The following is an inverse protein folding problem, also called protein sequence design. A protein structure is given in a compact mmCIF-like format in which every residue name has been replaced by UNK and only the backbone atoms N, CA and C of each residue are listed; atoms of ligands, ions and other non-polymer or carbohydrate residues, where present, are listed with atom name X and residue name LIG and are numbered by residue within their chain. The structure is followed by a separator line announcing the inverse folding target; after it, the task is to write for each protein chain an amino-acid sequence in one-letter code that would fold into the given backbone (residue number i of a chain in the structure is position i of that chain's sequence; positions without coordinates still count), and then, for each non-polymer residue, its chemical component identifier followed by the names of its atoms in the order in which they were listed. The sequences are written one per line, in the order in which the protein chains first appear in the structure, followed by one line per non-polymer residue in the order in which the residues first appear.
data_IF_067299844351
#
_entry.id   IF_067299844351
#
_cell.length_a   1.000
_cell.length_b   1.000
_cell.length_c   1.000
_cell.angle_alpha   90.00
_cell.angle_beta   90.00
_cell.angle_gamma   90.00
#
_symmetry.space_group_name_H-M   'P 1'
#
loop_
_entity.id
_entity.type
_entity.pdbx_description
1 polymer ?
#
# COMPACT_ATOMS: atom_id res chain seq x y z
N UNK A 1 27.82 57.67 -44.69
CA UNK A 1 27.76 56.88 -43.54
C UNK A 1 27.04 56.46 -43.27
N UNK A 2 26.35 55.28 -43.75
CA UNK A 2 25.31 54.01 -43.02
C UNK A 2 26.27 53.39 -41.50
N UNK A 3 25.55 53.47 -40.53
CA UNK A 3 26.37 53.15 -39.56
C UNK A 3 25.40 51.71 -39.13
N UNK A 4 25.97 50.34 -39.54
CA UNK A 4 25.19 48.68 -39.58
C UNK A 4 25.23 48.87 -38.18
N UNK A 5 23.78 48.40 -37.37
CA UNK A 5 23.51 48.11 -36.15
C UNK A 5 23.20 47.20 -36.15
N UNK A 6 24.47 45.87 -35.92
CA UNK A 6 24.44 44.87 -35.03
C UNK A 6 23.78 44.33 -33.94
N UNK A 7 22.67 43.90 -34.30
CA UNK A 7 21.47 43.20 -33.59
C UNK A 7 22.13 42.01 -33.11
N UNK A 8 22.73 41.56 -31.82
CA UNK A 8 23.07 40.51 -31.01
C UNK A 8 21.95 39.82 -30.67
N UNK A 9 21.59 38.65 -31.24
CA UNK A 9 20.50 38.43 -30.59
C UNK A 9 21.16 37.03 -29.55
N UNK A 10 20.71 37.62 -28.09
CA UNK A 10 21.32 36.82 -27.11
C UNK A 10 20.32 35.20 -27.06
N UNK A 11 20.59 34.13 -27.66
CA UNK A 11 19.96 33.35 -27.27
C UNK A 11 20.24 32.57 -25.95
N UNK A 12 19.06 33.38 -24.90
CA UNK A 12 19.41 32.14 -23.45
C UNK A 12 18.80 31.52 -23.60
N UNK A 13 19.85 30.30 -23.04
CA UNK A 13 19.98 29.21 -22.87
C UNK A 13 18.80 28.34 -22.22
N UNK A 14 17.66 27.69 -23.40
CA UNK A 14 16.40 27.09 -22.84
C UNK A 14 16.49 26.58 -21.26
N UNK A 15 15.81 27.06 -20.66
CA UNK A 15 15.59 26.60 -19.61
C UNK A 15 15.44 25.25 -19.31
N UNK A 16 16.16 24.05 -19.13
CA UNK A 16 15.48 22.20 -19.20
C UNK A 16 14.63 22.42 -18.28
N UNK A 17 13.44 22.10 -18.74
CA UNK A 17 12.25 21.15 -17.50
C UNK A 17 12.03 19.81 -17.20
N UNK A 18 11.78 19.52 -16.14
CA UNK A 18 11.89 18.20 -15.89
C UNK A 18 10.14 17.43 -15.80
N UNK A 19 10.36 16.16 -16.52
CA UNK A 19 9.13 15.41 -16.18
C UNK A 19 9.70 14.41 -15.71
N UNK A 20 8.90 14.55 -14.33
CA UNK A 20 9.02 13.61 -13.69
C UNK A 20 8.37 12.50 -13.24
N UNK A 21 8.42 11.03 -13.79
CA UNK A 21 7.68 9.98 -13.78
C UNK A 21 7.50 9.10 -13.10
N UNK A 22 6.70 8.83 -12.30
CA UNK A 22 6.01 7.26 -11.36
C UNK A 22 5.33 6.73 -11.67
N UNK A 23 5.59 5.19 -10.93
CA UNK A 23 3.92 4.32 -11.49
C UNK A 23 3.71 3.92 -9.99
N UNK A 24 2.36 3.32 -10.06
CA UNK A 24 1.79 2.52 -9.17
C UNK A 24 2.95 0.95 -9.29
N UNK A 25 2.38 0.06 -7.63
CA UNK A 25 3.09 -1.69 -8.47
C UNK A 25 2.21 -2.01 -9.87
N UNK A 26 2.68 -2.85 -10.51
CA UNK A 26 2.30 -3.54 -11.53
C UNK A 26 2.69 -3.17 -12.85
N UNK A 27 4.05 -2.07 -12.87
CA UNK A 27 3.97 -2.04 -14.35
C UNK A 27 5.54 -0.57 -13.69
N UNK A 28 5.78 -0.29 -15.25
CA UNK A 28 6.59 1.08 -15.87
C UNK A 28 6.27 1.83 -16.35
N UNK A 29 7.58 3.34 -16.33
CA UNK A 29 7.48 4.03 -17.45
C UNK A 29 8.13 4.61 -17.94
N UNK A 30 8.12 5.08 -18.98
CA UNK A 30 9.44 5.39 -19.61
C UNK A 30 8.85 6.56 -20.52
N UNK A 31 9.99 7.07 -20.38
CA UNK A 31 10.07 8.84 -21.65
C UNK A 31 9.91 10.19 -20.12
N UNK A 32 10.37 10.25 -19.44
CA UNK A 32 10.62 10.66 -18.13
C UNK A 32 11.95 11.72 -18.29
N UNK A 33 12.17 12.77 -18.20
CA UNK A 33 13.77 13.15 -18.07
C UNK A 33 13.57 15.41 -17.68
N UNK A 34 15.20 15.39 -18.93
CA UNK A 34 15.05 16.72 -18.88
C UNK A 34 14.57 17.19 -20.24
N UNK A 35 13.39 18.50 -20.50
CA UNK A 35 13.08 18.81 -21.95
C UNK A 35 13.03 19.95 -22.18
N UNK A 36 13.22 21.05 -23.33
CA UNK A 36 13.19 22.21 -23.57
C UNK A 36 11.31 22.83 -23.73
N UNK A 37 11.26 23.80 -23.35
CA UNK A 37 9.78 24.30 -23.32
C UNK A 37 9.46 23.94 -24.91
N UNK A 38 8.29 23.69 -25.34
CA UNK A 38 8.28 23.32 -26.76
C UNK A 38 8.17 21.56 -27.07
N UNK A 39 9.18 21.41 -26.69
CA UNK A 39 8.99 19.99 -27.17
C UNK A 39 8.00 19.16 -26.51
N UNK A 40 8.26 18.40 -28.15
CA UNK A 40 6.99 16.86 -27.64
C UNK A 40 7.55 15.58 -27.10
N UNK A 41 6.89 15.59 -25.50
CA UNK A 41 7.22 14.37 -24.63
C UNK A 41 6.15 13.65 -25.14
N UNK A 42 6.86 12.02 -24.81
CA UNK A 42 5.80 11.28 -24.80
C UNK A 42 6.55 10.58 -23.93
N UNK A 43 5.13 9.82 -23.17
CA UNK A 43 5.01 8.86 -22.10
C UNK A 43 5.00 7.16 -22.46
N UNK A 44 4.96 6.46 -22.14
CA UNK A 44 4.24 5.16 -22.21
C UNK A 44 4.21 4.59 -20.58
N UNK A 45 3.59 4.25 -20.82
CA UNK A 45 3.17 3.18 -19.50
C UNK A 45 3.57 1.46 -19.64
N UNK A 46 3.85 0.64 -19.31
CA UNK A 46 3.83 -0.65 -19.57
C UNK A 46 3.32 -1.49 -18.40
N UNK A 47 2.61 -2.35 -18.37
CA UNK A 47 2.10 -3.53 -17.44
C UNK A 47 2.89 -4.11 -17.05
N UNK A 48 2.77 -4.94 -16.29
CA UNK A 48 3.66 -6.13 -15.86
C UNK A 48 3.03 -7.39 -15.95
N UNK A 49 3.38 -8.47 -16.06
CA UNK A 49 2.39 -10.08 -15.88
C UNK A 49 1.53 -9.38 -15.08
N UNK A 50 -0.01 -9.72 -15.30
CA UNK A 50 -0.69 -10.31 -14.54
C UNK A 50 -1.74 -8.64 -13.92
N UNK A 51 -0.90 -7.20 -14.67
CA UNK A 51 -1.54 -6.05 -14.70
C UNK A 51 -2.11 -5.42 -15.71
N UNK A 52 -2.98 -4.53 -15.60
CA UNK A 52 -3.28 -3.75 -16.98
C UNK A 52 -3.12 -2.54 -16.44
N UNK A 53 -2.96 -1.39 -17.28
CA UNK A 53 -2.71 0.11 -16.87
C UNK A 53 -3.95 0.83 -17.12
N UNK A 54 -4.25 1.36 -16.06
CA UNK A 54 -5.85 1.97 -16.06
C UNK A 54 -5.74 3.70 -16.05
N UNK A 55 -4.75 4.11 -15.63
CA UNK A 55 -4.53 5.84 -16.36
C UNK A 55 -3.18 6.48 -15.87
N UNK A 56 -3.42 7.86 -16.72
CA UNK A 56 -2.69 8.57 -16.38
C UNK A 56 -3.02 10.01 -15.32
N UNK A 57 -2.54 10.08 -14.13
CA UNK A 57 -2.63 11.71 -13.43
C UNK A 57 -1.29 12.33 -13.56
N UNK A 58 -1.80 13.60 -14.45
CA UNK A 58 -1.07 14.17 -14.97
C UNK A 58 -0.62 15.85 -13.97
N UNK A 59 0.24 16.59 -13.98
CA UNK A 59 0.46 17.36 -13.31
C UNK A 59 1.30 18.55 -13.72
N UNK A 60 0.75 19.81 -14.25
CA UNK A 60 1.79 20.78 -15.08
C UNK A 60 1.94 20.73 -16.28
N UNK A 61 0.95 19.90 -17.26
CA UNK A 61 0.90 19.97 -18.81
C UNK A 61 -0.57 19.38 -19.08
N UNK A 62 -1.50 19.84 -20.18
CA UNK A 62 -2.45 19.06 -20.71
C UNK A 62 -2.36 17.84 -21.87
N UNK A 63 -3.19 17.07 -21.20
CA UNK A 63 -3.25 16.06 -22.12
C UNK A 63 -4.33 15.58 -22.44
N UNK A 64 -4.53 15.31 -23.93
CA UNK A 64 -6.14 15.05 -24.39
C UNK A 64 -6.68 13.88 -23.91
N UNK A 65 -5.57 12.46 -23.47
CA UNK A 65 -6.65 11.40 -23.35
C UNK A 65 -5.35 10.60 -22.33
N UNK A 66 -5.91 10.90 -20.73
CA UNK A 66 -5.05 9.99 -19.62
C UNK A 66 -6.08 8.47 -19.84
N UNK A 67 -6.55 7.71 -20.59
CA UNK A 67 -6.23 7.01 -20.58
C UNK A 67 -5.84 5.82 -21.56
N UNK A 68 -5.18 6.49 -22.23
CA UNK A 68 -4.59 5.82 -23.68
C UNK A 68 -2.65 5.29 -22.72
N UNK A 69 -2.48 4.18 -23.04
CA UNK A 69 -0.84 3.71 -22.58
C UNK A 69 0.13 4.53 -22.88
N UNK A 70 0.15 4.99 -24.30
CA UNK A 70 1.19 6.20 -24.40
C UNK A 70 0.19 7.32 -24.65
N UNK A 71 0.70 8.43 -24.06
CA UNK A 71 0.32 9.54 -23.99
C UNK A 71 1.60 10.78 -24.61
N UNK A 72 0.83 11.99 -25.04
CA UNK A 72 1.96 13.03 -25.66
C UNK A 72 1.52 14.05 -25.13
N UNK A 73 2.36 15.03 -25.14
CA UNK A 73 1.85 16.30 -24.58
C UNK A 73 3.32 17.63 -24.70
N UNK A 74 2.73 18.67 -25.26
CA UNK A 74 3.83 19.78 -25.64
C UNK A 74 4.43 20.36 -24.18
N UNK A 75 5.98 19.73 -23.76
CA UNK A 75 6.31 20.69 -22.79
C UNK A 75 6.34 22.20 -22.05
N UNK A 76 5.60 22.69 -21.16
CA UNK A 76 5.29 23.57 -20.82
C UNK A 76 6.75 24.74 -21.17
N UNK A 77 6.57 26.23 -21.31
CA UNK A 77 7.55 27.17 -21.64
C UNK A 77 7.91 27.37 -20.08
N UNK A 78 7.58 27.12 -19.06
CA UNK A 78 7.57 27.19 -17.68
C UNK A 78 6.92 26.10 -16.90
N UNK A 79 7.98 25.87 -15.72
CA UNK A 79 6.98 25.26 -14.44
C UNK A 79 7.66 23.31 -14.94
N UNK A 80 7.77 22.39 -14.22
CA UNK A 80 8.10 21.11 -14.42
C UNK A 80 6.41 20.27 -14.53
N UNK A 81 7.05 19.13 -15.16
CA UNK A 81 5.84 18.31 -15.08
C UNK A 81 5.51 16.83 -14.68
N UNK A 82 4.58 16.39 -13.89
CA UNK A 82 4.69 15.31 -13.18
C UNK A 82 3.26 14.27 -13.67
N UNK A 83 4.09 12.77 -13.71
CA UNK A 83 3.20 11.92 -14.17
C UNK A 83 3.09 10.87 -13.34
N UNK A 84 2.01 10.36 -13.01
CA UNK A 84 1.93 9.09 -12.54
C UNK A 84 1.01 8.19 -13.11
N UNK A 85 1.79 7.03 -13.42
CA UNK A 85 0.68 6.11 -14.14
C UNK A 85 0.19 5.02 -13.24
N UNK A 86 -1.28 4.51 -13.37
CA UNK A 86 -1.50 3.68 -12.55
C UNK A 86 -1.80 2.46 -12.89
N UNK A 87 -1.47 1.35 -12.29
CA UNK A 87 -1.31 0.22 -12.77
C UNK A 87 -2.25 -0.96 -12.01
N UNK A 88 -3.08 -1.95 -12.08
CA UNK A 88 -4.24 -2.79 -11.35
C UNK A 88 -4.58 -4.02 -12.30
N UNK A 89 -4.47 -4.98 -10.94
CA UNK A 89 -4.29 -6.23 -11.50
C UNK A 89 -5.14 -6.84 -13.05
N UNK A 90 -4.87 -7.58 -13.31
CA UNK A 90 -6.03 -8.15 -14.46
C UNK A 90 -6.54 -9.05 -13.93
N UNK A 91 -8.04 -8.77 -13.94
CA UNK A 91 -8.58 -9.57 -12.99
C UNK A 91 -9.29 -11.03 -14.27
N UNK A 92 -8.71 -12.40 -13.71
CA UNK A 92 -9.01 -13.00 -14.31
C UNK A 92 -10.51 -13.78 -13.58
N UNK A 93 -11.38 -14.14 -14.73
CA UNK A 93 -12.77 -13.57 -14.85
C UNK A 93 -13.33 -15.08 -13.56
N UNK A 94 -13.28 -14.90 -12.55
CA UNK A 94 -13.75 -16.39 -11.78
C UNK A 94 -14.45 -15.79 -10.43
N UNK A 95 -14.47 -14.32 -10.73
CA UNK A 95 -15.72 -13.84 -9.15
C UNK A 95 -17.11 -13.95 -9.72
N UNK A 96 -17.85 -14.18 -9.00
CA UNK A 96 -19.15 -13.47 -9.05
C UNK A 96 -19.82 -11.76 -9.13
N UNK A 97 -19.86 -12.01 -10.19
CA UNK A 97 -20.50 -10.20 -10.40
C UNK A 97 -22.21 -10.10 -10.23
N UNK A 98 -21.85 -9.25 -9.01
CA UNK A 98 -22.80 -9.04 -8.31
C UNK A 98 -23.32 -8.14 -7.74
N UNK A 99 -24.64 -7.43 -8.33
CA UNK A 99 -25.14 -5.78 -8.25
C UNK A 99 -26.26 -5.67 -7.22
N UNK A 100 -25.95 -6.36 -6.26
CA UNK A 100 -26.96 -6.35 -4.99
C UNK A 100 -26.04 -5.51 -3.71
N UNK A 101 -27.28 -5.07 -2.69
CA UNK A 101 -26.62 -4.18 -1.30
C UNK A 101 -26.04 -5.10 -0.71
N UNK A 102 -26.30 -6.56 -1.02
CA UNK A 102 -25.77 -7.76 -0.02
C UNK A 102 -25.31 -9.00 -0.74
N UNK A 103 -24.40 -9.68 -0.15
CA UNK A 103 -24.11 -10.52 -0.86
C UNK A 103 -23.76 -12.01 0.12
N UNK A 104 -23.90 -13.10 -0.12
CA UNK A 104 -23.97 -14.11 0.46
C UNK A 104 -22.69 -14.93 0.09
N UNK A 105 -21.39 -15.14 0.72
CA UNK A 105 -20.21 -16.15 0.77
C UNK A 105 -19.50 -17.01 1.26
N UNK A 106 -19.05 -17.73 1.30
CA UNK A 106 -18.59 -18.95 2.16
C UNK A 106 -16.93 -18.41 2.56
N UNK A 107 -16.83 -18.93 4.08
CA UNK A 107 -15.23 -18.40 4.46
C UNK A 107 -14.16 -18.78 3.24
N UNK A 108 -13.14 -17.80 3.25
CA UNK A 108 -12.32 -18.21 2.24
C UNK A 108 -12.71 -17.70 0.93
N UNK A 109 -14.17 -17.48 0.31
CA UNK A 109 -14.12 -16.95 -1.05
C UNK A 109 -13.99 -15.78 -1.24
N UNK A 110 -13.12 -15.54 -2.44
CA UNK A 110 -13.44 -14.09 -3.35
C UNK A 110 -14.70 -13.93 -3.73
N UNK A 111 -15.01 -12.84 -3.35
CA UNK A 111 -16.00 -11.74 -3.70
C UNK A 111 -16.03 -10.59 -4.64
N UNK A 112 -16.90 -10.28 -5.46
CA UNK A 112 -16.59 -9.08 -6.35
C UNK A 112 -18.34 -8.90 -6.14
N UNK A 113 -18.14 -7.25 -5.97
CA UNK A 113 -19.52 -6.76 -6.34
C UNK A 113 -19.22 -5.10 -6.80
N UNK A 114 -20.17 -4.77 -8.01
CA UNK A 114 -19.77 -3.74 -8.69
C UNK A 114 -19.96 -2.51 -7.50
N UNK A 115 -18.96 -1.57 -7.70
CA UNK A 115 -19.14 0.04 -6.85
C UNK A 115 -20.27 0.35 -7.73
N UNK A 116 -21.13 0.95 -7.29
CA UNK A 116 -22.05 2.16 -7.40
C UNK A 116 -21.58 2.99 -8.19
N UNK A 117 -22.20 3.70 -8.91
CA UNK A 117 -21.71 5.20 -9.36
C UNK A 117 -21.89 6.34 -8.68
N UNK A 118 -20.84 7.01 -8.57
CA UNK A 118 -20.66 7.73 -7.28
C UNK A 118 -20.18 7.64 -6.25
N UNK A 119 -19.40 6.37 -5.91
CA UNK A 119 -19.25 5.95 -4.54
C UNK A 119 -18.13 5.62 -4.95
N UNK A 120 -17.31 6.28 -3.48
CA UNK A 120 -15.49 6.21 -3.14
C UNK A 120 -15.52 4.81 -2.69
N UNK A 121 -13.84 4.05 -2.52
CA UNK A 121 -14.10 3.17 -1.33
C UNK A 121 -14.45 2.72 -0.82
N UNK A 122 -14.01 4.21 0.22
CA UNK A 122 -14.15 4.21 1.21
C UNK A 122 -15.82 4.13 1.80
N UNK A 123 -16.75 4.67 1.33
CA UNK A 123 -18.04 4.98 1.01
C UNK A 123 -18.60 3.71 0.77
N UNK A 124 -17.90 2.15 0.77
CA UNK A 124 -18.70 1.44 0.33
C UNK A 124 -17.94 0.07 0.55
N UNK A 125 -17.37 0.30 1.84
CA UNK A 125 -16.76 -0.92 2.39
C UNK A 125 -17.25 -2.25 2.84
N UNK A 126 -16.85 -3.19 2.66
CA UNK A 126 -17.69 -4.90 2.85
C UNK A 126 -17.52 -4.82 4.18
N UNK A 127 -19.06 -5.17 4.91
CA UNK A 127 -18.88 -5.17 6.45
C UNK A 127 -20.29 -6.69 6.96
N UNK A 128 -19.92 -7.24 7.88
CA UNK A 128 -20.64 -8.69 8.57
C UNK A 128 -20.98 -8.29 9.60
N UNK A 129 -21.69 -9.45 10.34
CA UNK A 129 -21.95 -8.92 11.69
C UNK A 129 -20.84 -10.47 12.27
N UNK A 130 -20.26 -9.66 13.52
CA UNK A 130 -18.87 -10.50 14.03
C UNK A 130 -19.91 -11.97 14.97
N UNK A 131 -19.09 -12.53 15.84
CA UNK A 131 -19.99 -13.93 16.58
C UNK A 131 -20.94 -12.95 17.77
N UNK A 132 -20.29 -12.14 18.19
CA UNK A 132 -20.56 -11.01 19.28
C UNK A 132 -22.15 -10.14 18.57
N UNK A 133 -22.64 -10.22 17.47
CA UNK A 133 -23.43 -9.41 17.09
C UNK A 133 -23.18 -7.84 16.30
N UNK A 134 -22.25 -7.78 16.19
CA UNK A 134 -21.65 -6.05 15.98
C UNK A 134 -20.96 -6.39 14.60
N UNK A 135 -21.31 -4.97 14.03
CA UNK A 135 -20.86 -4.93 12.41
C UNK A 135 -19.03 -5.04 12.46
N UNK A 136 -18.29 -5.70 12.24
CA UNK A 136 -17.41 -5.76 11.61
C UNK A 136 -17.10 -5.24 9.87
N UNK A 137 -16.03 -4.69 9.80
CA UNK A 137 -15.51 -4.82 8.52
C UNK A 137 -14.69 -5.38 8.16
N UNK A 138 -14.77 -5.71 6.65
CA UNK A 138 -14.06 -7.06 6.36
C UNK A 138 -12.62 -6.71 5.73
N UNK A 139 -11.31 -6.63 6.44
CA UNK A 139 -9.77 -6.44 6.34
C UNK A 139 -9.50 -5.88 4.69
N UNK A 140 -9.30 -7.23 4.44
CA UNK A 140 -9.25 -7.68 3.37
C UNK A 140 -10.21 -7.50 2.04
N UNK A 141 -9.79 -6.25 2.03
CA UNK A 141 -10.83 -5.94 0.35
C UNK A 141 -10.01 -4.48 0.19
N UNK A 142 -10.58 -4.28 -1.54
CA UNK A 142 -10.22 -2.99 -1.74
C UNK A 142 -10.98 -2.88 -3.23
N UNK A 143 -10.89 -1.64 -3.94
CA UNK A 143 -11.51 -1.73 -4.87
C UNK A 143 -10.69 -1.77 -6.14
N UNK A 144 -11.30 -2.83 -7.25
CA UNK A 144 -10.70 -3.46 -8.05
C UNK A 144 -11.09 -3.58 -9.32
N UNK A 145 -10.35 -2.72 -10.33
CA UNK A 145 -11.52 -2.76 -11.76
C UNK A 145 -12.82 -2.08 -11.58
N UNK A 146 -13.22 -1.33 -10.86
CA UNK A 146 -14.43 -0.63 -10.41
C UNK A 146 -15.73 -1.72 -9.83
N UNK A 147 -15.12 -2.82 -9.21
CA UNK A 147 -15.67 -3.64 -8.52
C UNK A 147 -14.85 -3.69 -7.06
N UNK A 148 -16.02 -3.86 -5.62
CA UNK A 148 -15.27 -4.10 -4.63
C UNK A 148 -15.02 -5.43 -4.15
N UNK A 149 -13.23 -5.80 -4.18
CA UNK A 149 -13.11 -7.26 -4.36
C UNK A 149 -12.68 -7.62 -2.91
N UNK A 150 -13.20 -8.40 -2.11
CA UNK A 150 -12.87 -9.02 -0.95
C UNK A 150 -12.57 -10.61 -0.76
N UNK A 151 -12.02 -10.88 0.29
CA UNK A 151 -12.11 -12.25 0.59
C UNK A 151 -13.04 -12.34 2.37
N UNK A 152 -14.11 -13.10 2.06
CA UNK A 152 -14.49 -13.52 2.64
C UNK A 152 -14.51 -13.86 4.39
N UNK A 153 -14.25 -13.40 5.16
CA UNK A 153 -13.65 -13.90 6.65
C UNK A 153 -14.32 -15.09 7.13
N UNK A 154 -15.39 -15.56 6.56
CA UNK A 154 -16.32 -16.19 7.50
C UNK A 154 -17.79 -16.53 6.73
N UNK A 155 -18.24 -17.91 6.56
CA UNK A 155 -19.57 -18.01 5.60
C UNK A 155 -20.57 -16.96 6.80
N UNK A 156 -21.07 -16.12 4.94
CA UNK A 156 -22.54 -15.50 6.07
C UNK A 156 -22.75 -14.46 5.06
N UNK A 157 -24.09 -13.65 5.15
CA UNK A 157 -24.41 -12.67 4.24
C UNK A 157 -23.58 -11.17 4.78
N UNK A 158 -22.75 -10.81 3.70
CA UNK A 158 -21.75 -9.52 3.84
C UNK A 158 -23.29 -8.16 2.77
N UNK A 159 -22.72 -6.77 3.80
CA UNK A 159 -23.29 -5.94 3.44
C UNK A 159 -22.24 -5.12 3.37
N UNK A 160 -22.77 -3.82 2.73
CA UNK A 160 -21.71 -2.43 2.46
C UNK A 160 -22.04 -0.94 3.62
N UNK A 161 -20.97 -0.81 3.90
CA UNK A 161 -21.71 0.59 4.87
C UNK A 161 -20.20 1.72 4.44
N UNK A 162 -20.47 2.59 4.57
CA UNK A 162 -19.16 4.09 4.44
C UNK A 162 -18.77 4.01 5.99
N UNK A 163 -17.71 4.62 5.82
CA UNK A 163 -16.60 4.76 6.72
C UNK A 163 -15.15 5.54 6.28
N UNK A 164 -15.63 7.12 5.67
CA UNK A 164 -14.59 7.62 5.36
C UNK A 164 -13.58 8.30 6.53
N UNK A 165 -12.61 8.32 6.59
CA UNK A 165 -11.19 8.39 7.68
C UNK A 165 -10.68 9.54 7.02
N UNK A 166 -10.65 10.96 7.54
CA UNK A 166 -9.98 11.99 7.05
C UNK A 166 -9.11 12.44 8.03
N UNK A 167 -7.50 12.73 7.98
CA UNK A 167 -7.07 13.89 9.33
C UNK A 167 -6.43 14.88 8.90
N UNK A 168 -6.33 15.70 9.54
CA UNK A 168 -5.73 17.08 9.25
C UNK A 168 -4.30 17.55 8.57
N UNK A 169 -3.50 15.98 8.94
CA UNK A 169 -1.52 16.09 9.03
C UNK A 169 -1.60 15.20 7.69
N UNK A 170 -2.64 14.63 6.97
CA UNK A 170 -2.10 13.79 5.78
C UNK A 170 -3.10 14.21 4.40
N UNK A 171 -3.39 15.08 4.33
CA UNK A 171 -4.12 15.71 3.33
C UNK A 171 -2.53 15.76 1.92
N UNK A 172 -1.41 16.57 2.38
CA UNK A 172 -0.09 16.62 1.49
C UNK A 172 0.69 15.48 1.79
N UNK A 173 0.71 14.28 2.45
CA UNK A 173 1.57 13.45 2.80
C UNK A 173 1.34 11.83 1.66
N UNK A 174 2.70 12.06 1.23
CA UNK A 174 2.95 10.82 0.36
C UNK A 174 2.39 9.66 0.29
N UNK A 175 1.45 9.16 1.76
CA UNK A 175 1.06 8.05 2.26
C UNK A 175 -0.32 8.45 2.44
N UNK A 176 -0.70 9.34 2.01
CA UNK A 176 -2.54 9.66 2.28
C UNK A 176 -3.28 8.65 1.75
N UNK A 177 -3.65 8.27 0.43
CA UNK A 177 -4.42 7.02 0.25
C UNK A 177 -4.05 5.86 0.67
N UNK A 178 -2.71 5.40 1.26
CA UNK A 178 -2.61 4.56 1.77
C UNK A 178 -3.20 4.42 3.69
N UNK A 179 -2.82 5.58 3.80
CA UNK A 179 -3.78 5.99 5.56
C UNK A 179 -5.14 6.11 5.22
N UNK A 180 -5.73 6.42 4.35
CA UNK A 180 -7.24 6.70 4.23
C UNK A 180 -7.66 5.33 3.83
N UNK A 181 -7.19 4.47 2.96
CA UNK A 181 -7.57 2.98 3.15
C UNK A 181 -7.29 2.10 4.25
N UNK A 182 -6.50 2.34 5.01
CA UNK A 182 -6.36 1.08 5.76
C UNK A 182 -7.07 1.96 7.60
N UNK A 183 -7.25 3.02 7.24
CA UNK A 183 -8.00 3.60 8.45
C UNK A 183 -9.54 3.58 8.18
N UNK A 184 -10.03 3.53 7.03
CA UNK A 184 -11.17 3.02 6.65
C UNK A 184 -11.58 2.00 6.99
N UNK A 185 -10.87 0.63 6.65
CA UNK A 185 -11.27 -0.31 6.96
C UNK A 185 -10.63 -0.67 8.71
N UNK A 186 -10.49 0.30 9.79
CA UNK A 186 -9.96 0.34 11.07
C UNK A 186 -9.19 -0.37 11.23
N UNK A 187 -8.03 -0.82 10.60
CA UNK A 187 -6.33 -0.89 10.73
C UNK A 187 -5.54 0.31 11.58
N UNK A 188 -5.76 1.15 10.54
CA UNK A 188 -5.30 2.01 11.87
C UNK A 188 -6.44 2.93 12.52
N UNK A 189 -5.94 3.75 13.46
CA UNK A 189 -6.40 4.47 14.42
C UNK A 189 -5.58 5.65 14.34
N UNK A 190 -6.29 7.25 14.25
CA UNK A 190 -5.74 8.49 14.48
C UNK A 190 -5.01 8.79 15.95
N UNK A 191 -4.11 9.25 16.37
CA UNK A 191 -3.48 9.85 17.28
C UNK A 191 -4.28 10.59 18.47
N UNK A 192 -5.39 11.47 17.94
CA UNK A 192 -6.20 12.23 18.74
C UNK A 192 -6.32 13.30 18.08
N UNK A 193 -7.14 14.28 18.55
CA UNK A 193 -6.95 15.50 17.98
C UNK A 193 -7.12 15.68 16.26
N UNK A 194 -7.61 14.77 15.77
CA UNK A 194 -7.88 14.89 14.18
C UNK A 194 -6.79 14.21 13.52
N UNK A 195 -5.73 13.53 13.76
CA UNK A 195 -4.48 13.50 13.47
C UNK A 195 -4.41 12.08 13.50
N UNK A 196 -3.35 11.43 12.47
CA UNK A 196 -2.63 10.59 12.17
C UNK A 196 -1.24 10.67 12.41
N UNK A 197 -0.62 11.54 12.45
CA UNK A 197 0.81 11.24 12.64
C UNK A 197 2.01 10.63 11.94
N UNK A 198 2.01 10.93 10.28
CA UNK A 198 2.12 9.54 9.31
C UNK A 198 3.64 9.32 9.92
N UNK A 199 4.65 10.75 10.26
CA UNK A 199 5.73 10.24 10.18
C UNK A 199 6.39 9.75 11.36
N UNK A 200 5.50 9.67 12.40
CA UNK A 200 5.63 9.14 14.53
C UNK A 200 5.74 7.53 13.48
N UNK A 201 7.21 6.63 14.00
CA UNK A 201 7.24 5.75 14.23
C UNK A 201 6.22 4.91 14.94
N UNK A 202 6.02 3.68 14.91
CA UNK A 202 5.12 2.51 15.30
C UNK A 202 6.47 1.93 16.48
N UNK A 203 5.48 1.48 17.64
CA UNK A 203 6.63 0.52 18.30
C UNK A 203 5.68 -1.23 17.79
N UNK A 204 6.60 -1.68 18.38
CA UNK A 204 5.94 -3.55 18.05
C UNK A 204 4.67 -3.59 18.50
N UNK A 205 4.11 -3.11 19.68
CA UNK A 205 3.15 -3.63 19.94
C UNK A 205 1.75 -2.85 18.71
N UNK A 206 2.00 -1.64 18.58
CA UNK A 206 1.01 -0.92 17.51
C UNK A 206 1.00 -1.96 16.10
N UNK A 207 2.13 -2.22 15.97
CA UNK A 207 2.42 -3.27 14.38
C UNK A 207 1.88 -4.45 14.94
N UNK A 208 1.64 -5.06 16.03
CA UNK A 208 1.41 -6.31 16.43
C UNK A 208 -0.64 -6.78 16.20
N UNK A 209 -0.95 -5.26 16.92
CA UNK A 209 -2.30 -4.92 17.42
C UNK A 209 -2.86 -4.82 15.67
N UNK A 210 -2.55 -4.35 14.55
CA UNK A 210 -2.68 -4.23 13.35
C UNK A 210 -2.88 -5.40 12.34
N UNK A 211 -1.99 -6.39 12.47
CA UNK A 211 -1.93 -7.84 11.59
C UNK A 211 -2.75 -8.45 12.71
N UNK A 212 -3.31 -8.40 13.97
CA UNK A 212 -4.50 -8.89 14.62
C UNK A 212 -5.74 -8.48 14.21
N UNK A 213 -5.86 -7.19 13.68
CA UNK A 213 -6.85 -6.70 13.49
C UNK A 213 -7.25 -6.91 12.21
N UNK A 214 -6.37 -7.39 11.18
CA UNK A 214 -6.15 -7.98 9.59
C UNK A 214 -6.54 -9.42 9.87
N UNK A 215 -6.08 -10.24 10.69
CA UNK A 215 -6.91 -11.53 10.87
C UNK A 215 -8.30 -11.59 11.45
N UNK A 216 -8.92 -10.61 11.81
CA UNK A 216 -9.90 -10.41 12.26
C UNK A 216 -10.19 -10.47 13.35
N UNK A 217 -9.07 -10.24 14.68
CA UNK A 217 -8.71 -10.49 15.82
C UNK A 217 -9.73 -11.75 16.27
N UNK A 218 -9.11 -13.52 16.07
CA UNK A 218 -9.56 -13.99 16.54
C UNK A 218 -8.95 -14.44 17.84
N UNK A 219 -10.22 -14.94 18.76
CA UNK A 219 -9.99 -15.75 19.76
C UNK A 219 -8.65 -15.96 20.56
N UNK A 220 -8.11 -15.02 21.90
CA UNK A 220 -7.08 -15.49 22.11
C UNK A 220 -7.02 -16.70 23.33
N UNK A 221 -6.11 -17.76 22.95
CA UNK A 221 -6.01 -19.16 24.27
C UNK A 221 -4.76 -18.90 24.53
N UNK A 222 -4.11 -19.24 25.40
CA UNK A 222 -2.52 -19.31 25.76
C UNK A 222 -2.15 -18.82 27.10
N UNK A 223 -1.11 -19.02 27.58
CA UNK A 223 -0.22 -17.81 28.58
C UNK A 223 0.33 -17.06 28.42
N UNK A 224 0.40 -15.98 28.98
CA UNK A 224 1.55 -14.95 28.51
C UNK A 224 2.69 -15.30 29.41
N UNK A 225 4.10 -15.24 27.89
CA UNK A 225 5.30 -15.67 28.26
C UNK A 225 5.74 -14.39 28.56
N UNK A 226 6.06 -13.25 28.35
CA UNK A 226 6.35 -11.96 28.38
C UNK A 226 5.85 -10.98 29.33
N UNK A 227 6.96 -11.01 30.06
CA UNK A 227 7.10 -10.08 31.35
C UNK A 227 6.72 -8.62 31.05
N UNK A 228 7.12 -7.46 29.84
CA UNK A 228 6.67 -6.36 29.67
C UNK A 228 5.17 -6.53 29.49
N UNK A 229 4.66 -7.34 29.05
CA UNK A 229 3.07 -7.20 28.30
C UNK A 229 2.27 -7.25 29.85
N UNK A 230 1.50 -6.56 29.99
CA UNK A 230 0.50 -5.99 31.30
C UNK A 230 -0.71 -6.98 30.56
N UNK A 231 -1.45 -7.26 31.46
CA UNK A 231 -2.76 -7.87 30.85
C UNK A 231 -3.35 -6.95 31.00
N UNK A 232 -4.93 -7.00 30.01
CA UNK A 232 -6.01 -5.99 29.66
C UNK A 232 -5.79 -5.02 29.30
N UNK A 233 -4.71 -4.48 28.74
CA UNK A 233 -3.83 -3.51 27.65
C UNK A 233 -4.58 -3.74 26.47
N UNK A 234 -4.49 -2.70 25.42
CA UNK A 234 -5.08 -2.56 24.13
C UNK A 234 -4.36 -3.48 23.30
N UNK A 235 -3.25 -3.87 23.61
CA UNK A 235 -2.32 -4.48 22.88
C UNK A 235 -2.26 -6.06 23.26
N UNK A 236 -2.48 -6.61 24.39
CA UNK A 236 -2.60 -7.48 24.93
C UNK A 236 -2.64 -8.96 24.30
N UNK A 237 -3.92 -8.50 23.67
CA UNK A 237 -4.59 -9.90 22.95
C UNK A 237 -3.89 -10.17 21.61
N UNK A 238 -3.42 -8.99 20.82
CA UNK A 238 -2.54 -9.27 19.72
C UNK A 238 -1.07 -9.58 19.96
N UNK A 239 -0.29 -9.50 20.98
CA UNK A 239 0.86 -9.61 21.51
C UNK A 239 0.63 -11.53 21.83
N UNK A 240 -0.33 -12.14 22.55
CA UNK A 240 -0.57 -13.09 22.71
C UNK A 240 -0.67 -14.27 21.44
N UNK A 241 -1.70 -13.09 20.63
CA UNK A 241 -2.05 -14.46 19.59
C UNK A 241 -0.87 -14.42 18.69
N UNK A 242 -0.05 -13.09 18.45
CA UNK A 242 1.20 -13.13 17.82
C UNK A 242 1.99 -14.52 18.34
N UNK A 243 2.01 -14.42 19.61
CA UNK A 243 2.99 -15.33 20.49
C UNK A 243 2.39 -16.68 19.60
N UNK A 244 1.44 -16.90 19.94
CA UNK A 244 0.68 -18.46 19.87
C UNK A 244 1.00 -18.91 18.37
N UNK A 245 0.70 -17.87 17.40
CA UNK A 245 0.52 -18.21 16.00
C UNK A 245 2.37 -18.44 15.15
N UNK A 246 3.06 -18.30 15.97
CA UNK A 246 4.20 -17.88 15.91
C UNK A 246 4.43 -16.53 14.97
N UNK A 247 4.02 -15.90 14.80
CA UNK A 247 4.16 -14.27 14.07
C UNK A 247 4.89 -13.38 14.45
N UNK A 248 4.63 -13.17 16.33
CA UNK A 248 5.73 -12.90 17.08
C UNK A 248 6.79 -13.43 17.75
N UNK A 249 7.70 -13.24 18.10
CA UNK A 249 8.74 -13.56 19.02
C UNK A 249 9.48 -12.24 19.79
N UNK A 250 9.78 -12.68 20.79
CA UNK A 250 10.34 -12.05 21.69
C UNK A 250 11.98 -12.05 21.52
N UNK A 251 12.65 -11.16 22.59
CA UNK A 251 14.31 -11.30 22.10
C UNK A 251 14.74 -11.73 22.94
N UNK A 252 13.93 -13.12 23.23
CA UNK A 252 14.44 -14.63 23.53
C UNK A 252 15.06 -14.32 25.43
N UNK A 253 14.54 -12.96 25.84
CA UNK A 253 14.88 -13.15 27.70
C UNK A 253 14.03 -13.04 28.27
N UNK A 254 12.58 -13.25 27.61
CA UNK A 254 11.38 -12.92 27.98
C UNK A 254 10.47 -11.88 27.83
N UNK A 255 11.14 -10.70 26.97
CA UNK A 255 10.79 -9.55 26.63
C UNK A 255 10.52 -9.41 25.21
N UNK A 256 8.83 -8.81 25.25
CA UNK A 256 8.37 -8.55 23.95
C UNK A 256 9.15 -7.44 23.46
N UNK A 257 9.56 -6.46 23.73
CA UNK A 257 9.70 -5.19 23.34
C UNK A 257 8.80 -4.36 23.34
N UNK A 258 7.64 -4.07 23.92
CA UNK A 258 6.60 -3.66 23.66
C UNK A 258 6.39 -2.50 23.54
N UNK A 259 6.76 -1.26 24.02
CA UNK A 259 7.08 0.00 23.63
C UNK A 259 8.20 0.07 22.94
N UNK A 260 9.36 -0.64 22.54
CA UNK A 260 10.28 -0.46 21.34
C UNK A 260 9.99 -0.20 19.91
N UNK A 261 10.46 0.47 19.65
CA UNK A 261 10.02 1.02 17.88
C UNK A 261 10.20 0.00 17.50
N UNK A 262 9.16 -0.23 16.37
CA UNK A 262 9.65 -1.59 15.35
C UNK A 262 10.25 -1.32 14.15
N UNK A 263 11.71 -1.58 13.73
CA UNK A 263 12.74 -1.82 12.91
C UNK A 263 11.85 -2.58 11.11
N UNK A 264 12.08 -1.74 10.44
CA UNK A 264 11.99 -2.26 9.02
C UNK A 264 12.30 -3.89 8.91
N UNK A 265 13.18 -4.15 9.02
CA UNK A 265 13.30 -5.93 8.87
C UNK A 265 12.52 -6.16 9.95
N UNK A 266 12.01 -5.75 11.10
CA UNK A 266 11.34 -6.53 11.99
C UNK A 266 10.11 -6.88 11.90
N UNK A 267 9.79 -5.35 11.10
CA UNK A 267 8.32 -5.18 10.21
C UNK A 267 8.50 -6.37 9.21
N UNK A 268 9.37 -6.75 8.22
CA UNK A 268 8.92 -7.75 7.28
C UNK A 268 9.17 -9.03 7.84
N UNK A 269 9.56 -9.10 8.83
CA UNK A 269 9.70 -10.53 9.57
C UNK A 269 8.51 -10.99 10.13
N UNK A 270 7.50 -9.96 10.76
CA UNK A 270 6.43 -10.06 11.41
C UNK A 270 5.18 -10.29 10.27
N UNK A 271 5.41 -9.33 9.31
CA UNK A 271 4.49 -9.42 7.83
C UNK A 271 4.94 -10.90 7.11
N UNK A 272 6.03 -11.30 6.52
CA UNK A 272 6.20 -12.53 6.33
C UNK A 272 6.13 -13.94 6.95
N UNK A 273 5.77 -13.88 8.64
CA UNK A 273 5.01 -15.10 9.20
C UNK A 273 3.45 -14.72 9.16
N UNK A 274 3.18 -14.07 9.15
CA UNK A 274 2.01 -13.63 9.26
C UNK A 274 1.16 -14.20 7.70
N UNK A 275 1.94 -13.71 6.61
CA UNK A 275 1.01 -14.53 5.23
C UNK A 275 1.52 -15.40 5.15
N UNK A 276 2.17 -16.30 6.02
CA UNK A 276 3.03 -17.59 6.25
C UNK A 276 1.03 -18.84 7.18
N UNK A 277 1.34 -17.99 8.44
CA UNK A 277 0.08 -18.94 9.28
C UNK A 277 -1.13 -18.43 8.75
N UNK A 278 -1.30 -17.18 7.72
CA UNK A 278 -2.82 -16.95 7.20
C UNK A 278 -2.96 -17.96 6.06
N UNK A 279 -1.58 -18.63 5.42
CA UNK A 279 -1.56 -19.82 4.54
C UNK A 279 -2.04 -19.00 2.67
N UNK A 280 -1.59 -17.09 2.88
CA UNK A 280 -1.32 -16.64 1.51
C UNK A 280 -0.17 -16.58 1.06
N UNK A 281 -0.26 -17.36 0.03
CA UNK A 281 0.46 -17.93 -1.29
C UNK A 281 0.88 -16.77 -2.43
N UNK A 282 2.01 -15.67 -2.04
CA UNK A 282 2.01 -14.61 -3.22
C UNK A 282 2.98 -15.01 -4.23
N UNK A 283 2.80 -14.64 -5.34
CA UNK A 283 4.14 -14.60 -6.37
C UNK A 283 4.82 -13.43 -6.34
N UNK A 284 6.24 -14.01 -6.28
CA UNK A 284 7.09 -12.95 -6.70
C UNK A 284 6.67 -12.39 -8.22
N UNK A 285 6.85 -10.70 -7.66
CA UNK A 285 6.80 -9.78 -8.58
C UNK A 285 7.92 -9.18 -9.36
N UNK A 286 8.54 -9.01 -8.67
CA UNK A 286 9.89 -8.08 -9.18
C UNK A 286 11.15 -9.09 -8.85
N UNK A 287 12.21 -9.46 -9.41
CA UNK A 287 13.74 -9.93 -9.01
C UNK A 287 14.00 -8.99 -7.64
N UNK A 288 14.95 -10.15 -6.83
CA UNK A 288 15.63 -9.50 -5.91
C UNK A 288 16.64 -8.68 -5.64
N UNK A 289 16.42 -7.56 -5.27
CA UNK A 289 17.12 -6.31 -5.23
C UNK A 289 18.27 -6.42 -4.57
N UNK A 290 19.16 -6.03 -5.07
CA UNK A 290 20.68 -6.04 -4.06
C UNK A 290 20.76 -4.28 -3.55
N UNK A 291 20.19 -4.27 -2.30
CA UNK A 291 20.27 -3.08 -1.49
C UNK A 291 22.05 -2.55 -1.15
N UNK A 292 22.17 -1.73 -1.29
CA UNK A 292 23.63 -1.40 -0.92
C UNK A 292 24.26 -1.48 1.01
N UNK A 293 23.28 -1.48 1.61
CA UNK A 293 23.17 -1.47 2.84
C UNK A 293 22.48 -3.50 3.01
N UNK A 294 22.79 -4.17 2.00
CA UNK A 294 22.29 -5.49 2.40
C UNK A 294 23.05 -6.13 3.28
N UNK A 295 24.56 -5.75 3.72
CA UNK A 295 25.15 -6.53 4.93
C UNK A 295 24.86 -6.00 6.37
N UNK A 296 23.61 -5.13 6.59
CA UNK A 296 23.24 -4.50 7.51
C UNK A 296 21.89 -5.16 8.14
N UNK A 297 21.88 -5.86 7.32
CA UNK A 297 20.42 -7.14 7.31
C UNK A 297 20.73 -8.21 8.13
N UNK A 298 20.22 -8.48 9.42
CA UNK A 298 20.36 -9.37 10.25
C UNK A 298 20.27 -10.63 9.43
N UNK A 299 20.92 -11.63 10.08
CA UNK A 299 20.89 -12.97 9.15
C UNK A 299 19.76 -13.49 9.16
N UNK A 300 18.93 -13.06 10.33
CA UNK A 300 17.48 -13.78 11.04
C UNK A 300 16.23 -13.07 10.35
N UNK A 301 16.65 -11.94 9.41
CA UNK A 301 15.53 -11.20 8.78
C UNK A 301 16.07 -11.49 7.09
N UNK A 302 17.32 -11.55 6.97
CA UNK A 302 17.53 -12.22 5.74
C UNK A 302 16.54 -12.33 4.66
N UNK A 303 16.07 -13.73 4.67
CA UNK A 303 15.43 -13.93 3.96
C UNK A 303 13.36 -13.48 4.03
N UNK A 304 12.97 -13.23 5.10
CA UNK A 304 11.92 -12.19 5.24
C UNK A 304 12.26 -10.83 4.44
N UNK A 305 12.95 -10.04 4.59
CA UNK A 305 13.46 -9.38 3.70
C UNK A 305 13.01 -9.06 2.34
N UNK A 306 13.62 -10.38 1.90
CA UNK A 306 13.70 -10.60 0.60
C UNK A 306 12.89 -11.24 0.15
N UNK A 307 11.85 -11.85 0.58
CA UNK A 307 10.25 -12.38 0.07
C UNK A 307 9.79 -11.20 0.32
N UNK A 308 9.60 -9.91 1.39
CA UNK A 308 8.43 -8.77 1.11
C UNK A 308 9.11 -7.89 -0.03
N UNK A 309 10.16 -7.58 -0.82
CA UNK A 309 10.74 -6.80 -1.36
C UNK A 309 10.16 -7.49 -3.17
N UNK A 310 10.74 -9.03 -3.01
CA UNK A 310 10.47 -9.71 -4.40
C UNK A 310 8.78 -9.93 -4.48
N UNK A 311 7.92 -9.62 -3.88
CA UNK A 311 6.70 -9.74 -3.83
C UNK A 311 5.78 -8.41 -3.79
N UNK A 312 6.77 -7.21 -3.96
CA UNK A 312 6.48 -5.68 -3.84
C UNK A 312 6.00 -5.17 -2.67
N UNK A 313 6.00 -5.67 -1.87
CA UNK A 313 5.24 -5.52 -0.22
C UNK A 313 5.77 -3.99 0.39
N UNK A 314 7.44 -4.45 -0.07
CA UNK A 314 8.60 -3.29 0.44
C UNK A 314 9.26 -2.75 -0.79
N UNK A 315 9.53 -1.49 -0.84
CA UNK A 315 10.43 -0.79 -1.76
C UNK A 315 12.06 -0.47 -1.03
N UNK A 316 12.94 0.06 -1.38
CA UNK A 316 14.08 0.61 -0.81
C UNK A 316 13.55 1.74 -0.32
N UNK A 317 14.61 2.67 0.01
CA UNK A 317 14.64 3.83 0.55
C UNK A 317 15.37 4.73 -0.88
N UNK A 318 15.20 5.71 -1.13
CA UNK A 318 16.56 6.50 -1.89
C UNK A 318 18.08 6.23 -1.61
N UNK A 319 18.72 6.21 -2.84
CA UNK A 319 20.49 5.79 -2.81
C UNK A 319 20.12 4.08 -2.77
N UNK A 320 19.45 3.72 -2.95
CA UNK A 320 19.32 1.84 -3.02
C UNK A 320 19.41 1.11 -1.48
N UNK A 321 18.77 1.86 -0.81
CA UNK A 321 18.95 1.68 0.93
C UNK A 321 17.84 0.86 1.14
N UNK A 322 18.15 -0.52 1.60
CA UNK A 322 16.53 -0.97 2.66
C UNK A 322 16.77 -0.25 4.39
N UNK A 323 17.59 0.32 4.90
CA UNK A 323 17.82 0.54 6.12
C UNK A 323 16.85 -0.04 7.26
N UNK A 324 17.67 -1.13 7.16
CA UNK A 324 16.83 -2.49 8.06
C UNK A 324 17.01 -1.96 8.95
N UNK A 325 17.90 -1.11 9.81
CA UNK A 325 17.34 -0.92 11.43
C UNK A 325 17.11 0.40 11.77
N UNK A 326 16.49 1.26 10.78
CA UNK A 326 15.44 2.18 11.41
C UNK A 326 14.15 2.15 11.36
N UNK A 327 13.42 2.85 12.48
CA UNK A 327 12.37 2.44 12.72
C UNK A 327 11.46 2.38 11.75
N UNK A 328 10.09 1.86 11.91
CA UNK A 328 9.19 2.10 10.43
C UNK A 328 8.36 3.18 10.85
N UNK A 329 7.66 3.98 9.93
CA UNK A 329 6.59 5.30 10.32
C UNK A 329 5.35 5.06 10.45
N UNK A 330 4.31 5.14 10.79
CA UNK A 330 2.76 4.78 10.24
C UNK A 330 2.77 4.49 9.17
N UNK A 331 3.09 5.42 8.22
CA UNK A 331 3.06 5.78 6.68
C UNK A 331 3.62 5.12 6.22
N UNK A 332 4.77 4.22 6.54
CA UNK A 332 5.34 3.37 5.95
C UNK A 332 4.59 2.13 6.13
N UNK A 333 4.30 1.85 7.26
CA UNK A 333 3.05 0.77 7.75
C UNK A 333 2.14 0.38 6.64
N UNK A 334 1.22 1.65 6.65
CA UNK A 334 -0.04 1.52 6.02
C UNK A 334 0.20 1.51 4.68
N UNK A 335 1.50 1.75 3.97
CA UNK A 335 1.43 1.74 2.46
C UNK A 335 1.97 0.15 2.40
N UNK A 336 2.83 -0.61 3.43
CA UNK A 336 3.06 -2.21 3.24
C UNK A 336 1.96 -2.71 3.14
N UNK A 337 1.00 -2.29 3.89
CA UNK A 337 -0.22 -3.11 4.45
C UNK A 337 -1.39 -2.87 3.41
N UNK A 338 -1.62 -1.52 2.73
CA UNK A 338 -2.31 -1.39 1.67
C UNK A 338 -1.51 -2.14 0.77
N UNK A 339 -0.45 -2.61 -0.08
CA UNK A 339 0.21 -3.40 -0.92
C UNK A 339 0.14 -4.57 -0.56
N UNK A 340 0.25 -5.42 0.83
CA UNK A 340 -0.25 -6.30 0.82
C UNK A 340 -1.63 -7.04 0.74
N UNK A 341 -2.52 -6.20 1.30
CA UNK A 341 -4.21 -6.85 0.67
C UNK A 341 -4.33 -6.44 -0.70
N UNK A 342 -3.65 -5.75 -1.21
CA UNK A 342 -3.75 -5.80 -2.76
C UNK A 342 -3.13 -7.54 -3.25
N UNK A 343 -1.89 -7.94 -2.73
CA UNK A 343 -1.43 -8.72 -3.47
C UNK A 343 -2.21 -9.84 -2.97
N UNK A 344 -2.71 -10.24 -1.58
CA UNK A 344 -3.69 -11.47 -1.28
C UNK A 344 -4.94 -11.05 -2.44
N UNK A 345 -5.18 -10.19 -2.70
CA UNK A 345 -6.62 -9.97 -3.55
C UNK A 345 -6.46 -10.41 -4.72
N UNK A 346 -5.37 -9.86 -5.37
CA UNK A 346 -4.49 -10.19 -6.63
C UNK A 346 -4.32 -11.79 -7.15
N UNK A 347 -3.31 -12.45 -5.55
CA UNK A 347 -3.05 -14.16 -5.39
C UNK A 347 -4.39 -14.67 -5.46
N UNK A 348 -5.79 -14.69 -4.81
CA UNK A 348 -6.96 -15.18 -4.63
C UNK A 348 -7.49 -15.25 -6.14
N UNK A 349 -7.25 -14.05 -6.98
CA UNK A 349 -8.00 -13.97 -8.45
C UNK A 349 -7.42 -15.01 -9.39
N UNK A 350 -6.08 -15.34 -9.37
CA UNK A 350 -5.46 -16.49 -10.14
C UNK A 350 -5.80 -17.75 -9.21
N UNK A 351 -6.27 -18.80 -10.06
CA UNK A 351 -6.36 -20.32 -10.08
C UNK A 351 -5.72 -20.90 -9.76
#
# INVERSE_FOLDING_TARGET
NGAYRTASLCFGALANHIVAVSSTIGGSVTGGGEYNGGETVTLTAVPDNGYRFAGWTVTGASVADLTAATITFTMPRVGNVTALASFVPVSSSGGTDISSESVSAKAGELVRVKLPAGKSETEYLPCYTDNSGKLALVPISAVIDGYVTFLAPKSGTYRFTSNPVAFSDTANHWAADAISFCAARELFKGVGGGRFAPDAPMTRAMFATVLYRIAGMPAVSGANSFYDVAAGQWYTDAILWGQSTGIISGYGNGLFGTNDLVTREQMCVMLSRYLQWAGYELPAVTAAKQFGDKAQISKWAADNVAFCQTRGLINGQPNNRFAPKANATRAENSTVLQRMILAILASAETP
#
